data_IF_465533467198
#
_entry.id   IF_465533467198
#
_cell.length_a   1.000
_cell.length_b   1.000
_cell.length_c   1.000
_cell.angle_alpha   90.00
_cell.angle_beta   90.00
_cell.angle_gamma   90.00
#
_symmetry.space_group_name_H-M   'P 1'
#
loop_
_entity.id
_entity.type
_entity.pdbx_description
1 polymer ?
#
# COMPACT_ATOMS: atom_id res chain seq x y z
N UNK A 1 9.94 24.66 29.61
CA UNK A 1 9.72 23.42 28.27
C UNK A 1 8.38 23.82 27.25
N UNK A 2 9.34 24.57 26.18
CA UNK A 2 8.66 25.42 25.27
C UNK A 2 9.46 24.81 24.25
N UNK A 3 9.55 23.93 23.19
CA UNK A 3 10.48 23.69 21.85
C UNK A 3 9.13 22.93 21.30
N UNK A 4 8.61 22.73 20.52
CA UNK A 4 7.67 22.42 19.37
C UNK A 4 6.96 23.36 17.83
N UNK A 5 7.30 24.68 18.12
CA UNK A 5 6.48 25.33 17.07
C UNK A 5 7.09 25.80 15.89
N UNK A 6 8.10 25.86 15.31
CA UNK A 6 9.03 26.30 14.53
C UNK A 6 8.85 25.35 13.46
N UNK A 7 8.79 24.02 13.15
CA UNK A 7 8.09 23.23 12.12
C UNK A 7 7.54 23.64 11.40
N UNK A 8 5.97 23.58 11.68
CA UNK A 8 4.35 23.93 11.18
C UNK A 8 4.21 24.94 10.83
N UNK A 9 5.37 26.46 11.50
CA UNK A 9 5.13 27.34 10.78
C UNK A 9 5.67 27.58 9.15
N UNK A 10 7.01 27.30 9.10
CA UNK A 10 7.26 26.84 7.82
C UNK A 10 6.99 26.26 6.67
N UNK A 11 5.94 25.36 6.98
CA UNK A 11 5.28 24.87 5.89
C UNK A 11 3.71 24.84 5.41
N UNK A 12 3.46 25.89 6.36
CA UNK A 12 2.42 27.16 6.35
C UNK A 12 2.77 28.06 5.26
N UNK A 13 3.75 28.89 5.27
CA UNK A 13 4.28 29.60 4.37
C UNK A 13 4.66 29.37 2.82
N UNK A 14 5.17 28.31 2.77
CA UNK A 14 5.44 27.94 1.69
C UNK A 14 4.07 27.96 0.78
N UNK A 15 3.07 27.67 0.89
CA UNK A 15 1.71 27.84 0.51
C UNK A 15 1.33 29.18 -0.24
N UNK A 16 1.55 30.06 0.75
CA UNK A 16 1.03 31.39 0.26
C UNK A 16 1.53 32.53 -0.78
N UNK A 17 2.73 32.11 -1.29
CA UNK A 17 3.33 32.74 -2.21
C UNK A 17 3.32 32.27 -3.89
N UNK A 18 2.25 31.48 -4.50
CA UNK A 18 1.36 31.22 -5.26
C UNK A 18 0.62 31.91 -5.90
N UNK A 19 0.28 33.33 -6.12
CA UNK A 19 -1.21 33.98 -6.62
C UNK A 19 -0.30 34.93 -7.82
N UNK A 20 -0.04 34.21 -8.57
CA UNK A 20 0.26 35.35 -9.75
C UNK A 20 0.63 34.15 -11.32
N UNK A 21 0.31 33.10 -11.82
CA UNK A 21 0.43 33.38 -13.11
C UNK A 21 -0.85 31.91 -14.25
N UNK A 22 -1.49 33.32 -14.64
CA UNK A 22 -2.30 32.08 -15.93
C UNK A 22 -3.52 30.71 -15.72
N UNK A 23 -4.81 30.76 -15.96
CA UNK A 23 -5.86 30.03 -15.91
C UNK A 23 -5.38 28.47 -16.36
N UNK A 24 -4.28 27.75 -15.89
CA UNK A 24 -4.74 26.85 -16.05
C UNK A 24 -5.01 25.68 -15.11
N UNK A 25 -5.73 24.79 -15.11
CA UNK A 25 -6.13 23.79 -13.97
C UNK A 25 -5.17 23.53 -12.83
N UNK A 26 -5.81 23.77 -11.91
CA UNK A 26 -4.60 23.32 -11.12
C UNK A 26 -4.74 22.43 -9.81
N UNK A 27 -6.31 21.93 -10.46
CA UNK A 27 -6.95 20.72 -9.14
C UNK A 27 -7.02 19.09 -10.16
N UNK A 28 -6.62 18.37 -10.22
CA UNK A 28 -7.46 17.14 -10.61
C UNK A 28 -7.48 16.39 -10.22
N UNK A 29 -8.50 15.38 -10.21
CA UNK A 29 -9.51 14.24 -9.62
C UNK A 29 -8.65 13.06 -10.62
N UNK A 30 -8.88 11.54 -10.45
CA UNK A 30 -8.81 10.37 -11.06
C UNK A 30 -9.13 9.05 -10.22
N UNK A 31 -9.16 7.89 -11.03
CA UNK A 31 -9.37 7.06 -10.33
C UNK A 31 -8.74 5.68 -11.62
N UNK A 32 -7.74 5.04 -10.76
CA UNK A 32 -7.02 4.34 -11.49
C UNK A 32 -7.37 2.66 -10.69
N UNK A 33 -7.67 1.68 -11.72
CA UNK A 33 -7.70 -0.09 -11.41
C UNK A 33 -6.81 -0.44 -11.90
N UNK A 34 -6.39 -1.86 -11.15
CA UNK A 34 -5.65 -3.30 -11.42
C UNK A 34 -5.29 -3.93 -10.55
N UNK A 35 -4.65 -4.34 -10.07
CA UNK A 35 -3.88 -5.46 -9.52
C UNK A 35 -2.97 -5.43 -8.25
N UNK A 36 -3.05 -5.59 -6.90
CA UNK A 36 -2.34 -5.41 -6.25
C UNK A 36 -1.27 -7.16 -5.80
N UNK A 37 -0.52 -7.00 -5.09
CA UNK A 37 0.54 -7.76 -5.21
C UNK A 37 1.33 -8.04 -3.91
N UNK A 38 0.80 -8.82 -3.11
CA UNK A 38 0.95 -8.89 -1.44
C UNK A 38 2.52 -9.53 -1.64
N UNK A 39 3.94 -9.16 -0.77
CA UNK A 39 4.92 -9.79 -0.18
C UNK A 39 5.20 -9.80 0.67
N UNK A 40 4.77 -11.06 1.64
CA UNK A 40 5.62 -11.03 2.78
C UNK A 40 5.58 -12.65 3.24
N UNK A 41 7.91 -12.70 3.17
CA UNK A 41 8.33 -14.28 3.37
C UNK A 41 8.12 -14.60 4.39
N UNK A 42 8.25 -16.08 3.93
CA UNK A 42 8.52 -17.24 5.00
C UNK A 42 9.39 -16.89 5.86
N UNK A 43 9.04 -17.43 7.40
CA UNK A 43 10.12 -17.47 8.12
C UNK A 43 10.35 -19.30 8.71
N UNK A 44 11.55 -19.53 8.54
CA UNK A 44 12.04 -20.64 9.58
C UNK A 44 13.04 -20.88 10.78
N UNK A 45 12.92 -21.37 11.72
CA UNK A 45 13.13 -21.48 12.56
C UNK A 45 13.68 -22.82 13.18
N UNK A 46 15.32 -23.35 13.30
CA UNK A 46 15.62 -24.55 13.31
C UNK A 46 15.72 -24.70 15.34
N UNK A 47 14.82 -25.62 16.35
CA UNK A 47 15.04 -25.72 17.22
C UNK A 47 15.20 -26.98 17.53
N UNK A 48 15.87 -27.24 18.93
CA UNK A 48 15.85 -28.95 19.71
C UNK A 48 14.75 -29.79 19.34
N UNK A 49 13.83 -29.43 18.91
CA UNK A 49 12.94 -30.65 18.37
C UNK A 49 12.30 -30.79 16.75
N UNK A 50 13.25 -29.64 15.68
CA UNK A 50 13.29 -29.74 14.61
C UNK A 50 13.02 -28.21 14.10
N UNK A 51 12.67 -28.32 12.65
CA UNK A 51 12.34 -27.23 12.00
C UNK A 51 10.82 -26.37 11.98
N UNK A 52 10.93 -25.64 12.55
CA UNK A 52 9.49 -24.48 12.65
C UNK A 52 9.53 -23.76 11.28
N UNK A 53 8.52 -23.38 10.68
CA UNK A 53 7.99 -22.96 9.59
C UNK A 53 7.25 -22.15 9.36
N UNK A 54 7.05 -20.86 9.32
CA UNK A 54 5.63 -20.12 9.01
C UNK A 54 5.55 -19.34 7.38
N UNK A 55 4.67 -19.25 7.07
CA UNK A 55 4.28 -19.02 5.85
C UNK A 55 3.25 -18.12 5.12
N UNK A 56 3.15 -17.07 4.71
CA UNK A 56 2.27 -16.10 4.64
C UNK A 56 2.20 -15.99 3.01
N UNK A 57 1.28 -16.54 2.50
CA UNK A 57 1.24 -16.85 0.82
C UNK A 57 0.20 -15.56 0.21
N UNK A 58 0.19 -14.67 0.42
CA UNK A 58 -0.53 -13.52 -0.74
C UNK A 58 -0.76 -14.02 -1.92
N UNK A 59 -1.80 -13.91 -2.64
CA UNK A 59 -2.58 -14.52 -4.18
C UNK A 59 -2.21 -12.61 -4.19
N UNK A 60 -2.60 -12.59 -5.81
CA UNK A 60 -2.55 -11.28 -6.69
C UNK A 60 -4.38 -11.13 -6.03
N UNK A 61 -4.44 -9.93 -6.25
CA UNK A 61 -6.21 -9.23 -6.10
C UNK A 61 -6.17 -8.16 -6.36
N UNK A 62 -7.27 -7.39 -7.02
CA UNK A 62 -7.89 -6.20 -7.49
C UNK A 62 -7.65 -5.42 -6.66
N UNK A 63 -6.90 -3.64 -6.97
CA UNK A 63 -6.62 -3.34 -6.28
C UNK A 63 -7.42 -1.68 -7.34
N UNK A 64 -7.53 -0.47 -6.36
CA UNK A 64 -8.05 0.71 -6.51
C UNK A 64 -7.90 1.53 -6.18
N UNK A 65 -7.84 2.62 -6.73
CA UNK A 65 -6.93 4.17 -6.17
C UNK A 65 -7.70 5.25 -6.62
N UNK A 66 -8.29 5.85 -6.01
CA UNK A 66 -9.05 7.00 -6.00
C UNK A 66 -8.36 8.57 -5.44
N UNK A 67 -8.17 9.61 -6.11
CA UNK A 67 -6.89 10.44 -6.18
C UNK A 67 -7.35 11.89 -6.18
N UNK A 68 -7.33 12.73 -5.70
CA UNK A 68 -7.48 14.35 -5.62
C UNK A 68 -6.04 15.17 -5.13
N UNK A 69 -5.48 16.20 -6.16
CA UNK A 69 -4.43 16.75 -6.07
C UNK A 69 -4.05 17.81 -6.67
N UNK A 70 -3.15 18.73 -6.47
CA UNK A 70 -3.14 20.19 -6.94
C UNK A 70 -1.75 20.16 -7.43
N UNK A 71 -1.41 20.52 -8.33
CA UNK A 71 -0.09 21.46 -9.05
C UNK A 71 0.72 22.54 -8.05
N UNK A 72 1.59 22.40 -7.64
CA UNK A 72 1.88 23.43 -6.58
C UNK A 72 2.95 23.91 -7.85
N UNK A 73 3.73 23.03 -8.23
CA UNK A 73 4.97 24.05 -9.50
C UNK A 73 4.71 23.56 -10.57
N UNK A 74 5.20 23.85 -11.66
CA UNK A 74 5.30 23.37 -12.79
C UNK A 74 5.87 21.97 -12.85
N UNK A 75 6.60 20.76 -12.11
CA UNK A 75 7.15 19.95 -12.42
C UNK A 75 6.68 19.23 -10.78
N UNK A 76 5.83 19.40 -9.85
CA UNK A 76 5.77 19.47 -8.49
C UNK A 76 4.05 19.56 -8.08
N UNK A 77 3.62 18.42 -7.68
CA UNK A 77 2.22 18.10 -7.42
C UNK A 77 2.18 17.63 -6.04
N UNK A 78 0.92 17.90 -4.64
CA UNK A 78 0.70 17.13 -4.13
C UNK A 78 -0.67 16.35 -4.14
N UNK A 79 -1.10 15.16 -3.77
CA UNK A 79 -2.06 14.36 -3.77
C UNK A 79 -2.38 13.39 -2.74
N UNK A 80 -3.54 13.57 -2.78
CA UNK A 80 -4.23 12.54 -1.54
C UNK A 80 -4.97 11.17 -2.44
N UNK A 81 -4.52 10.07 -1.68
CA UNK A 81 -4.93 9.15 -1.98
C UNK A 81 -5.78 8.26 -1.27
N UNK A 82 -6.84 7.65 -1.76
CA UNK A 82 -7.67 6.59 -0.88
C UNK A 82 -7.43 5.08 -1.94
N UNK A 83 -6.64 3.93 -1.51
CA UNK A 83 -6.03 2.47 -1.71
C UNK A 83 -7.44 2.30 -0.92
N UNK A 84 -7.74 0.99 -2.02
CA UNK A 84 -8.03 -0.15 -1.40
C UNK A 84 -7.62 -1.32 -2.57
N UNK A 85 -7.76 -2.47 -1.73
CA UNK A 85 -7.09 -3.69 -2.35
C UNK A 85 -7.57 -5.07 -1.82
N UNK A 86 -7.71 -6.02 -2.27
CA UNK A 86 -8.12 -7.46 -2.01
C UNK A 86 -7.42 -8.38 -2.31
N UNK A 87 -7.10 -9.40 -1.44
CA UNK A 87 -6.31 -10.38 -1.54
C UNK A 87 -6.25 -11.51 -1.04
N UNK A 88 -6.64 -12.58 -2.01
CA UNK A 88 -6.35 -14.10 -0.61
C UNK A 88 -5.14 -14.31 -0.43
N UNK A 89 -5.31 -15.14 0.54
CA UNK A 89 -4.09 -15.03 1.50
C UNK A 89 -4.30 -16.55 1.63
N UNK A 90 -2.79 -17.10 1.99
CA UNK A 90 -2.92 -18.35 2.69
C UNK A 90 -1.67 -18.36 4.06
N UNK A 91 -2.56 -18.76 5.63
CA UNK A 91 -1.00 -18.65 6.21
C UNK A 91 -0.92 -19.78 6.34
N UNK A 92 -0.03 -20.55 6.66
CA UNK A 92 0.85 -21.64 6.45
C UNK A 92 1.91 -22.02 7.78
N UNK A 93 1.69 -22.92 8.97
CA UNK A 93 2.59 -23.18 9.68
C UNK A 93 2.56 -24.61 10.13
N UNK A 94 3.81 -25.17 9.90
CA UNK A 94 4.58 -26.82 10.15
C UNK A 94 5.59 -26.33 11.48
N UNK A 95 5.27 -27.37 12.61
CA UNK A 95 6.17 -27.49 13.25
C UNK A 95 6.26 -28.98 13.72
N UNK A 96 7.86 -29.65 14.01
CA UNK A 96 8.04 -30.90 14.19
C UNK A 96 7.83 -31.11 15.79
N UNK A 97 7.64 -31.91 16.22
CA UNK A 97 6.80 -32.17 17.23
C UNK A 97 7.00 -33.65 17.93
N UNK A 98 7.75 -34.21 19.35
CA UNK A 98 8.62 -35.32 19.30
C UNK A 98 7.05 -36.33 19.13
N UNK A 99 5.83 -35.64 19.15
CA UNK A 99 4.89 -36.63 19.17
C UNK A 99 3.92 -36.71 17.19
N UNK A 100 4.92 -36.04 16.61
CA UNK A 100 4.37 -36.10 15.20
C UNK A 100 4.37 -34.81 14.82
N UNK A 101 4.22 -34.63 13.43
CA UNK A 101 4.08 -32.96 12.60
C UNK A 101 2.67 -32.10 13.48
N UNK A 102 3.06 -31.20 13.44
CA UNK A 102 2.01 -30.11 14.32
C UNK A 102 1.93 -29.19 12.80
N UNK A 103 0.93 -28.79 11.87
CA UNK A 103 0.97 -28.02 11.24
C UNK A 103 -0.94 -27.28 11.22
N UNK A 104 -0.97 -26.54 10.53
CA UNK A 104 -2.34 -25.59 10.15
C UNK A 104 -1.90 -25.19 8.80
N UNK A 105 -3.13 -24.94 8.05
CA UNK A 105 -3.19 -24.07 6.96
C UNK A 105 -4.50 -23.82 6.64
N UNK A 106 -4.45 -22.39 6.59
CA UNK A 106 -5.51 -21.23 6.93
C UNK A 106 -5.93 -20.12 5.84
N UNK A 107 -6.59 -20.49 4.71
CA UNK A 107 -7.19 -19.67 3.93
C UNK A 107 -8.01 -18.18 4.31
N UNK A 108 -7.52 -17.32 4.16
CA UNK A 108 -7.75 -15.64 4.19
C UNK A 108 -8.23 -15.05 3.56
N UNK A 109 -9.38 -13.95 3.33
CA UNK A 109 -8.96 -12.77 2.51
C UNK A 109 -8.43 -11.70 3.63
N UNK A 110 -7.91 -11.01 2.73
CA UNK A 110 -7.12 -9.76 3.07
C UNK A 110 -7.73 -8.65 2.52
N UNK A 111 -8.61 -7.11 3.62
CA UNK A 111 -8.62 -6.78 2.42
C UNK A 111 -7.82 -4.90 3.42
N UNK A 112 -7.52 -3.79 2.32
CA UNK A 112 -6.63 -3.43 3.03
C UNK A 112 -7.31 -1.73 2.56
N UNK A 113 -7.53 -0.75 3.29
CA UNK A 113 -7.99 0.67 2.77
C UNK A 113 -6.73 1.66 3.32
N UNK A 114 -6.28 2.12 2.43
CA UNK A 114 -5.29 2.74 2.94
C UNK A 114 -5.39 4.52 2.56
N UNK A 115 -5.13 5.26 3.46
CA UNK A 115 -5.33 7.14 2.94
C UNK A 115 -3.62 7.45 2.96
N UNK A 116 -3.16 8.12 1.71
CA UNK A 116 -1.49 8.48 1.80
C UNK A 116 -1.99 9.70 0.97
N UNK A 117 -1.01 10.67 1.76
CA UNK A 117 -0.47 11.88 1.39
C UNK A 117 0.46 11.71 0.22
N UNK A 118 0.80 11.80 -0.79
CA UNK A 118 2.02 11.59 -1.86
C UNK A 118 2.54 13.05 -2.29
N UNK A 119 3.58 13.25 -2.43
CA UNK A 119 4.42 14.39 -3.59
C UNK A 119 4.89 13.72 -4.38
N UNK A 120 4.76 14.30 -6.18
CA UNK A 120 4.61 13.83 -6.99
C UNK A 120 5.94 14.43 -7.59
N UNK A 121 7.25 14.51 -8.11
CA UNK A 121 8.03 15.23 -8.90
C UNK A 121 7.73 14.30 -10.72
N UNK A 122 7.32 15.46 -11.04
CA UNK A 122 7.29 15.25 -12.70
C UNK A 122 8.05 16.00 -13.68
N UNK A 123 9.12 14.49 -14.57
CA UNK A 123 10.14 14.83 -15.45
C UNK A 123 9.92 15.88 -16.57
N UNK A 124 8.65 16.10 -16.68
CA UNK A 124 8.21 16.95 -17.95
C UNK A 124 7.33 18.17 -18.08
N UNK A 125 6.87 19.19 -18.24
CA UNK A 125 6.21 20.19 -17.98
C UNK A 125 4.79 20.37 -17.98
N UNK A 126 3.88 20.62 -17.14
CA UNK A 126 2.83 20.32 -17.52
C UNK A 126 1.85 20.66 -18.88
N UNK A 127 2.76 21.29 -19.92
CA UNK A 127 1.78 21.37 -21.48
C UNK A 127 2.13 19.76 -22.14
N UNK A 128 3.54 18.87 -21.57
CA UNK A 128 3.17 17.65 -22.25
C UNK A 128 2.34 16.89 -22.18
N UNK A 129 2.26 16.33 -23.47
CA UNK A 129 1.13 15.40 -24.07
C UNK A 129 1.80 14.08 -22.95
N UNK A 130 2.94 13.71 -22.83
CA UNK A 130 3.16 12.51 -21.55
C UNK A 130 4.03 12.77 -20.78
N UNK A 131 3.95 12.39 -19.44
CA UNK A 131 4.38 13.58 -18.15
C UNK A 131 5.02 12.30 -17.42
N UNK A 132 6.15 11.49 -17.56
CA UNK A 132 6.52 10.95 -16.32
C UNK A 132 7.11 11.11 -15.05
N UNK A 133 7.08 10.62 -13.60
CA UNK A 133 6.60 10.85 -12.75
C UNK A 133 7.14 10.11 -11.49
N UNK A 134 7.86 10.51 -10.85
CA UNK A 134 8.53 9.88 -9.58
C UNK A 134 7.11 10.24 -8.24
N UNK A 135 6.72 9.50 -7.53
CA UNK A 135 5.73 9.94 -5.95
C UNK A 135 6.58 9.08 -4.50
N UNK A 136 6.60 10.11 -3.74
CA UNK A 136 7.01 9.25 -2.58
C UNK A 136 5.69 9.70 -1.62
N UNK A 137 5.06 9.55 -0.66
CA UNK A 137 4.34 9.57 0.78
C UNK A 137 3.45 8.66 1.65
N UNK A 138 3.49 9.24 2.63
CA UNK A 138 3.27 8.57 4.14
C UNK A 138 1.88 8.33 4.03
N UNK A 139 1.15 7.59 4.67
CA UNK A 139 0.05 7.46 5.33
C UNK A 139 -0.36 6.20 6.18
N UNK A 140 -1.37 6.16 6.28
CA UNK A 140 -1.90 4.90 7.33
C UNK A 140 -2.92 3.62 6.33
N UNK A 141 -2.39 2.65 6.86
CA UNK A 141 -3.09 1.33 6.31
C UNK A 141 -4.26 0.60 7.17
N UNK A 142 -5.52 0.26 7.07
CA UNK A 142 -6.08 -0.62 8.00
C UNK A 142 -6.41 -2.05 6.95
N UNK A 143 -6.09 -2.48 7.58
CA UNK A 143 -5.58 -4.31 7.48
C UNK A 143 -6.81 -4.92 7.92
N UNK A 144 -7.86 -5.46 7.14
CA UNK A 144 -8.81 -6.87 7.98
C UNK A 144 -8.46 -8.38 6.99
N UNK A 145 -8.05 -9.61 7.99
CA UNK A 145 -8.25 -10.43 7.31
C UNK A 145 -9.34 -10.90 8.00
N UNK A 146 -10.26 -11.86 7.14
CA UNK A 146 -11.27 -13.13 7.76
C UNK A 146 -11.19 -14.55 6.98
N UNK A 147 -11.37 -15.39 7.66
CA UNK A 147 -11.32 -16.61 7.39
C UNK A 147 -12.67 -17.46 6.20
N UNK A 148 -11.80 -17.84 5.41
CA UNK A 148 -12.78 -18.22 4.16
C UNK A 148 -13.00 -19.19 4.29
N UNK A 149 -12.96 -20.43 5.22
CA UNK A 149 -13.04 -21.67 5.69
C UNK A 149 -12.21 -22.48 4.88
N UNK A 150 -12.07 -23.90 4.86
CA UNK A 150 -11.64 -25.01 4.79
C UNK A 150 -10.33 -25.16 5.49
N UNK A 151 -9.76 -24.45 6.49
CA UNK A 151 -8.88 -24.77 7.50
C UNK A 151 -8.70 -25.95 7.08
N UNK A 152 -7.29 -26.30 7.58
CA UNK A 152 -6.54 -28.17 7.70
C UNK A 152 -5.56 -27.60 8.63
N UNK A 153 -6.19 -28.32 9.75
CA UNK A 153 -5.15 -28.31 11.25
C UNK A 153 -5.21 -29.84 11.72
N UNK A 154 -3.65 -30.25 12.29
CA UNK A 154 -3.33 -30.92 13.18
C UNK A 154 -2.76 -30.77 14.25
N UNK A 155 -3.09 -31.06 15.44
CA UNK A 155 -1.90 -30.64 16.54
C UNK A 155 -1.78 -29.67 17.07
N UNK A 156 -2.22 -28.20 15.79
CA UNK A 156 -1.30 -26.99 15.78
C UNK A 156 -3.04 -26.02 16.70
N UNK A 157 -2.66 -24.59 17.04
CA UNK A 157 -3.29 -23.79 16.97
C UNK A 157 -3.89 -23.13 15.59
N UNK A 158 -5.18 -22.67 15.35
CA UNK A 158 -5.53 -21.81 14.69
C UNK A 158 -5.45 -20.45 14.68
N UNK A 159 -4.51 -19.41 13.51
CA UNK A 159 -4.51 -18.21 14.45
C UNK A 159 -6.22 -17.60 14.26
N UNK A 160 -6.30 -16.61 14.48
CA UNK A 160 -7.90 -15.98 14.92
C UNK A 160 -8.39 -15.47 13.51
N UNK A 161 -9.45 -15.57 13.80
CA UNK A 161 -10.74 -16.16 12.14
C UNK A 161 -10.91 -14.89 11.83
N UNK A 162 -10.35 -13.66 12.51
CA UNK A 162 -10.63 -12.06 11.95
C UNK A 162 -9.33 -11.35 12.82
N UNK A 163 -8.64 -10.79 12.33
CA UNK A 163 -7.70 -9.48 12.88
C UNK A 163 -7.72 -8.30 11.91
N UNK A 164 -7.66 -7.54 12.55
CA UNK A 164 -7.82 -5.93 12.62
C UNK A 164 -7.01 -5.53 12.55
N UNK A 165 -5.90 -4.60 12.60
CA UNK A 165 -5.00 -3.75 12.93
C UNK A 165 -4.95 -2.30 11.89
N UNK A 166 -4.32 -1.77 12.49
CA UNK A 166 -4.04 -0.11 11.21
C UNK A 166 -2.15 0.24 11.69
N UNK A 167 -2.05 0.61 10.53
CA UNK A 167 -0.03 0.39 10.47
C UNK A 167 0.10 2.32 9.60
N UNK A 168 0.90 2.33 9.91
CA UNK A 168 1.41 3.51 9.31
C UNK A 168 2.15 2.54 7.76
N UNK A 169 2.07 3.36 6.59
CA UNK A 169 2.27 2.99 5.56
C UNK A 169 2.92 4.32 4.93
N UNK A 170 4.29 3.71 4.47
CA UNK A 170 5.43 4.42 3.32
C UNK A 170 5.07 4.12 1.98
N UNK A 171 4.74 4.65 0.85
CA UNK A 171 4.45 4.63 -0.60
C UNK A 171 5.83 4.83 -1.54
N UNK A 172 6.22 4.38 -2.34
CA UNK A 172 6.84 5.20 -3.63
C UNK A 172 6.46 4.67 -4.51
N UNK A 173 6.31 5.53 -5.70
CA UNK A 173 5.57 5.05 -6.86
C UNK A 173 6.24 5.59 -8.26
N UNK A 174 6.14 5.23 -9.37
CA UNK A 174 6.71 5.91 -10.57
C UNK A 174 5.35 5.49 -11.48
N UNK A 175 4.99 6.53 -12.18
CA UNK A 175 4.50 6.49 -13.29
C UNK A 175 4.15 7.39 -14.35
N UNK A 176 3.28 7.13 -15.60
CA UNK A 176 3.10 7.79 -16.77
C UNK A 176 1.43 8.46 -16.84
N UNK A 177 1.73 9.98 -16.63
CA UNK A 177 0.47 10.71 -17.07
C UNK A 177 0.62 10.96 -18.40
N UNK A 178 -0.34 10.83 -19.42
CA UNK A 178 -1.24 10.90 -20.34
C UNK A 178 -1.97 11.92 -21.01
N UNK A 179 -2.34 12.76 -22.00
CA UNK A 179 -2.91 14.09 -22.36
C UNK A 179 -3.94 13.12 -23.39
N UNK A 180 -5.53 12.76 -23.09
CA UNK A 180 -6.07 12.91 -24.05
C UNK A 180 -6.94 13.98 -24.94
N UNK A 181 -6.69 15.08 -24.19
CA UNK A 181 -7.10 16.78 -24.70
C UNK A 181 -8.61 16.36 -23.65
N UNK A 182 -8.99 17.81 -24.04
CA UNK A 182 -10.21 18.29 -23.18
C UNK A 182 -10.14 18.14 -21.46
N UNK A 183 -9.32 18.25 -21.50
CA UNK A 183 -8.96 18.62 -19.69
C UNK A 183 -8.63 16.84 -19.30
N UNK A 184 -9.04 15.82 -19.90
CA UNK A 184 -8.87 14.50 -19.59
C UNK A 184 -7.44 13.70 -19.97
N UNK A 185 -7.16 12.76 -19.01
CA UNK A 185 -5.78 11.94 -19.53
C UNK A 185 -6.13 10.69 -18.38
N UNK A 186 -5.19 9.65 -19.42
CA UNK A 186 -4.63 8.36 -18.98
C UNK A 186 -3.40 8.59 -17.54
N UNK A 187 -3.34 7.20 -16.58
CA UNK A 187 -2.97 7.49 -16.17
C UNK A 187 -2.05 5.66 -15.71
N UNK A 188 -0.71 5.50 -15.64
CA UNK A 188 -0.44 4.74 -15.23
C UNK A 188 0.74 4.50 -14.17
N UNK A 189 0.58 3.86 -13.22
CA UNK A 189 0.95 3.50 -11.85
C UNK A 189 1.27 2.24 -11.55
N UNK A 190 2.97 2.38 -11.18
CA UNK A 190 3.42 1.02 -10.52
C UNK A 190 3.78 1.44 -8.97
N UNK A 191 3.17 1.12 -8.04
CA UNK A 191 3.66 1.56 -6.17
C UNK A 191 4.45 0.52 -5.47
N UNK A 192 4.67 0.66 -4.92
CA UNK A 192 5.18 -0.12 -3.61
C UNK A 192 5.08 0.65 -2.34
N UNK A 193 3.99 -0.21 -1.34
CA UNK A 193 3.79 0.35 0.13
C UNK A 193 4.24 -0.25 1.32
N UNK A 194 4.81 0.32 1.51
CA UNK A 194 5.71 -0.53 2.96
C UNK A 194 4.63 -0.14 4.35
N UNK A 195 4.47 -1.39 5.12
CA UNK A 195 4.22 -1.59 6.45
C UNK A 195 4.39 -2.71 7.27
N UNK A 196 4.02 -2.35 8.32
CA UNK A 196 4.42 -3.73 8.89
C UNK A 196 3.00 -4.70 9.16
N UNK A 197 3.66 -5.92 9.03
CA UNK A 197 2.75 -7.01 8.74
C UNK A 197 1.91 -7.59 10.06
N UNK A 198 0.34 -7.22 9.75
CA UNK A 198 -0.36 -7.43 11.23
C UNK A 198 -0.27 -8.95 11.63
N UNK A 199 0.16 -9.59 10.67
CA UNK A 199 -0.60 -11.23 11.12
C UNK A 199 1.16 -11.84 11.54
N UNK A 200 2.41 -11.25 11.23
CA UNK A 200 3.30 -12.01 11.71
C UNK A 200 3.64 -12.29 13.01
N UNK A 201 2.90 -11.47 14.15
CA UNK A 201 3.32 -12.00 15.68
C UNK A 201 2.46 -13.44 15.71
N UNK A 202 1.36 -13.46 14.82
CA UNK A 202 0.12 -14.52 14.68
C UNK A 202 0.87 -15.94 14.41
N UNK A 203 1.72 -15.83 13.74
CA UNK A 203 2.18 -17.05 13.05
C UNK A 203 3.48 -17.83 13.79
N UNK A 204 3.71 -19.16 14.04
CA UNK A 204 4.11 -19.95 14.59
C UNK A 204 5.20 -20.69 13.77
N UNK A 205 6.90 -20.49 13.70
CA UNK A 205 7.02 -19.19 14.85
C UNK A 205 6.33 -17.77 13.94
N UNK A 206 7.06 -17.01 15.08
CA UNK A 206 6.47 -15.17 14.03
C UNK A 206 7.09 -14.78 12.78
N UNK A 207 6.14 -14.65 11.45
CA UNK A 207 6.83 -14.54 10.44
C UNK A 207 7.30 -12.76 10.36
N UNK A 208 7.41 -12.51 8.94
CA UNK A 208 8.48 -11.30 8.65
C UNK A 208 7.47 -10.17 8.85
N UNK A 209 8.53 -8.97 9.50
CA UNK A 209 7.90 -7.90 10.34
C UNK A 209 6.99 -7.11 9.39
N UNK A 210 7.54 -6.94 8.34
CA UNK A 210 7.26 -5.82 6.82
C UNK A 210 6.04 -6.81 6.08
N UNK A 211 5.42 -6.01 5.45
CA UNK A 211 4.74 -6.38 4.42
C UNK A 211 4.87 -4.84 3.41
N UNK A 212 5.04 -5.87 2.13
CA UNK A 212 5.36 -4.96 0.84
C UNK A 212 3.52 -4.99 0.14
N UNK A 213 3.56 -4.33 -0.58
CA UNK A 213 2.22 -3.79 -1.63
C UNK A 213 2.68 -3.23 -2.43
N UNK A 214 2.59 -4.23 -3.63
CA UNK A 214 3.03 -3.81 -4.79
C UNK A 214 1.96 -3.29 -5.72
N UNK A 215 1.67 -2.34 -6.52
CA UNK A 215 0.31 -2.20 -7.16
C UNK A 215 0.65 -2.05 -8.84
N UNK A 216 -0.08 -2.10 -9.50
CA UNK A 216 0.31 -2.12 -11.30
C UNK A 216 -1.31 -1.71 -11.61
N UNK A 217 -1.44 -0.10 -11.45
CA UNK A 217 -3.02 0.23 -11.69
C UNK A 217 -2.56 1.37 -13.20
N UNK A 218 -3.84 1.39 -13.73
CA UNK A 218 -4.26 2.01 -14.88
C UNK A 218 -5.43 2.77 -14.37
N UNK A 219 -5.74 3.66 -15.22
CA UNK A 219 -6.90 4.36 -15.22
C UNK A 219 -7.03 5.96 -15.76
N UNK A 220 -8.20 6.79 -15.25
CA UNK A 220 -8.23 7.97 -15.99
C UNK A 220 -8.00 9.12 -14.79
N UNK A 221 -7.68 10.66 -15.24
CA UNK A 221 -7.27 11.81 -14.67
C UNK A 221 -8.21 12.89 -15.31
N UNK A 222 -9.17 13.52 -14.29
CA UNK A 222 -9.78 14.96 -14.98
C UNK A 222 -9.17 15.83 -14.50
N UNK A 223 -8.73 16.63 -14.94
CA UNK A 223 -8.07 18.84 -14.67
C UNK A 223 -9.12 19.37 -14.61
N UNK A 224 -9.46 20.15 -13.38
CA UNK A 224 -10.15 21.54 -13.28
C UNK A 224 -9.76 22.80 -13.04
#
# INVERSE_FOLDING_TARGET
MMRTSIGATLLLCLVCKVADAQSRPRMFAGVVAGIATLAADARSEITSGGADVSLYKPENGPALNIFVGSHVHEYLTVQGNYVWNRNDVTLTAVRATESGPSFYDAPRVSSQHAFIGDVLLYFRERRSAIRPYLSAGVGVVRFQTTARGGDSVRNATLPPTTAVATHAVLRVAVGLDVSLGGHWGARYSFSEGLSSNPISAQLSPPGQRSLANFQNLFGVVRSF
#
